data_IF_011199648833
#
_entry.id   IF_011199648833
#
_cell.length_a   1.000
_cell.length_b   1.000
_cell.length_c   1.000
_cell.angle_alpha   90.00
_cell.angle_beta   90.00
_cell.angle_gamma   90.00
#
_symmetry.space_group_name_H-M   'P 1'
#
loop_
_entity.id
_entity.type
_entity.pdbx_description
1 polymer ?
#
# COMPACT_ATOMS: atom_id res chain seq x y z
N UNK A 1 16.13 5.95 -26.62
CA UNK A 1 16.40 5.27 -25.89
C UNK A 1 15.30 5.52 -25.05
N UNK A 2 15.47 5.27 -25.26
CA UNK A 2 15.98 4.47 -24.01
C UNK A 2 15.53 5.68 -23.02
N UNK A 3 15.98 6.57 -23.21
CA UNK A 3 16.15 6.91 -22.21
C UNK A 3 14.75 7.79 -21.26
N UNK A 4 14.05 7.90 -21.80
CA UNK A 4 12.91 8.62 -21.25
C UNK A 4 11.75 7.77 -20.18
N UNK A 5 12.36 6.48 -20.51
CA UNK A 5 11.58 5.61 -19.91
C UNK A 5 12.48 5.01 -19.17
N UNK A 6 13.73 5.55 -19.30
CA UNK A 6 14.95 5.16 -18.38
C UNK A 6 14.66 5.67 -16.57
N UNK A 7 14.14 6.87 -17.36
CA UNK A 7 13.49 7.88 -15.81
C UNK A 7 12.58 7.36 -14.94
N UNK A 8 11.38 6.93 -16.17
CA UNK A 8 10.47 6.46 -15.37
C UNK A 8 10.81 5.00 -14.69
N UNK A 9 11.65 4.23 -15.26
CA UNK A 9 12.50 2.78 -14.76
C UNK A 9 13.17 3.13 -13.35
N UNK A 10 13.57 4.28 -13.27
CA UNK A 10 14.83 4.78 -12.19
C UNK A 10 13.83 5.21 -11.20
N UNK A 11 12.66 5.92 -11.29
CA UNK A 11 12.04 6.51 -10.35
C UNK A 11 11.11 4.97 -9.50
N UNK A 12 11.03 4.21 -10.66
CA UNK A 12 10.09 3.29 -10.13
C UNK A 12 11.28 1.95 -9.15
N UNK A 13 12.35 2.51 -9.41
CA UNK A 13 13.53 1.56 -8.41
C UNK A 13 13.66 2.52 -7.02
N UNK A 14 13.53 3.78 -7.20
CA UNK A 14 13.82 4.47 -6.21
C UNK A 14 12.28 4.35 -5.16
N UNK A 15 11.48 4.18 -5.78
CA UNK A 15 10.17 4.14 -4.88
C UNK A 15 9.67 2.26 -4.15
N UNK A 16 11.13 1.64 -5.32
CA UNK A 16 10.19 0.15 -4.79
C UNK A 16 10.37 0.07 -3.05
N UNK A 17 11.60 0.79 -2.14
CA UNK A 17 11.68 0.13 -0.99
C UNK A 17 10.65 1.10 -0.57
N UNK A 18 10.01 1.94 -0.43
CA UNK A 18 9.06 2.57 0.02
C UNK A 18 7.27 2.75 -0.52
N UNK A 19 7.65 1.27 -1.77
CA UNK A 19 5.85 0.74 -2.10
C UNK A 19 5.36 0.52 -1.10
N UNK A 20 4.03 1.13 -1.27
CA UNK A 20 2.78 0.45 -0.24
C UNK A 20 1.77 0.56 -1.40
N UNK A 21 1.40 -0.74 -1.07
CA UNK A 21 -0.31 -0.93 -2.54
C UNK A 21 -1.36 -1.00 -1.11
N UNK A 22 -2.82 -0.81 -1.08
CA UNK A 22 -3.74 -0.71 -0.47
C UNK A 22 -4.35 -1.23 -1.05
N UNK A 23 -4.99 -2.12 -0.71
CA UNK A 23 -6.21 -3.19 -1.79
C UNK A 23 -7.73 -2.64 -0.58
N UNK A 24 -9.10 -2.31 -1.09
CA UNK A 24 -10.17 -2.04 -0.60
C UNK A 24 -11.10 -1.23 -1.61
N UNK A 25 -12.33 -0.78 -0.51
CA UNK A 25 -13.55 -0.02 -1.70
C UNK A 25 -13.60 1.26 -1.61
N UNK A 26 -14.13 1.61 -2.19
CA UNK A 26 -15.04 3.00 -1.77
C UNK A 26 -15.54 3.47 -0.44
N UNK A 27 -16.41 2.38 -0.38
CA UNK A 27 -17.78 2.19 0.92
C UNK A 27 -16.86 1.54 2.16
N UNK A 28 -16.18 1.15 2.11
CA UNK A 28 -15.49 0.81 2.85
C UNK A 28 -14.25 1.69 4.16
N UNK A 29 -15.15 1.72 5.39
CA UNK A 29 -14.42 2.74 6.21
C UNK A 29 -13.36 2.79 6.85
N UNK A 30 -12.86 1.73 7.42
CA UNK A 30 -11.63 1.28 7.82
C UNK A 30 -10.47 1.83 6.17
N UNK A 31 -11.13 0.95 5.15
CA UNK A 31 -9.75 1.28 4.00
C UNK A 31 -9.56 3.14 3.82
N UNK A 32 -10.66 4.08 4.29
CA UNK A 32 -10.34 5.18 4.29
C UNK A 32 -9.44 6.23 5.43
N UNK A 33 -9.77 5.09 6.75
CA UNK A 33 -8.88 5.32 7.77
C UNK A 33 -7.58 4.96 7.44
N UNK A 34 -7.17 3.94 6.47
CA UNK A 34 -5.77 3.24 6.58
C UNK A 34 -5.27 4.51 5.36
N UNK A 35 -6.26 4.78 3.98
CA UNK A 35 -5.79 5.53 3.67
C UNK A 35 -4.61 7.39 4.28
N UNK A 36 -6.06 7.60 5.11
CA UNK A 36 -6.13 8.82 5.90
C UNK A 36 -4.23 8.97 6.65
N UNK A 37 -4.25 7.78 7.30
CA UNK A 37 -2.84 7.08 8.38
C UNK A 37 -2.05 7.58 7.26
N UNK A 38 -1.96 6.88 6.55
CA UNK A 38 -0.92 6.92 5.18
C UNK A 38 -0.46 8.33 4.93
N UNK A 39 -2.01 8.99 4.12
CA UNK A 39 -1.47 10.16 4.10
C UNK A 39 -1.06 10.95 5.38
N UNK A 40 -1.37 11.07 6.79
CA UNK A 40 -0.67 11.97 7.81
C UNK A 40 0.40 11.49 8.20
N UNK A 41 1.11 10.57 7.76
CA UNK A 41 2.29 10.20 7.91
C UNK A 41 3.19 10.44 6.90
N UNK A 42 2.94 10.75 5.67
CA UNK A 42 3.29 11.40 4.72
C UNK A 42 3.79 9.86 3.83
N UNK A 43 3.31 9.18 3.42
CA UNK A 43 3.62 7.97 2.95
C UNK A 43 3.03 7.75 1.77
N UNK A 44 3.40 7.74 0.57
CA UNK A 44 2.58 7.44 -0.59
C UNK A 44 2.20 5.96 -0.43
N UNK A 45 1.34 5.72 -1.67
CA UNK A 45 0.89 4.58 -1.70
C UNK A 45 0.12 4.52 -2.72
N UNK A 46 -0.17 3.09 -3.31
CA UNK A 46 -0.95 3.21 -4.58
C UNK A 46 -2.24 2.56 -4.20
N UNK A 47 -3.34 2.55 -4.69
CA UNK A 47 -4.82 2.56 -4.54
C UNK A 47 -5.33 1.46 -5.40
N UNK A 48 -5.75 0.65 -4.85
CA UNK A 48 -6.53 -0.37 -5.59
C UNK A 48 -8.26 -0.75 -5.32
N UNK A 49 -8.70 -0.25 -5.94
CA UNK A 49 -10.23 -0.43 -5.92
C UNK A 49 -10.56 -1.89 -6.20
N UNK A 50 -10.66 -2.69 -5.21
CA UNK A 50 -11.30 -4.50 -5.86
C UNK A 50 -12.25 -4.36 -6.45
N UNK A 51 -12.88 -3.78 -6.66
CA UNK A 51 -14.50 -3.40 -6.77
C UNK A 51 -14.42 -2.90 -8.41
N UNK A 52 -13.35 -2.63 -8.95
CA UNK A 52 -13.40 -1.88 -10.54
C UNK A 52 -11.97 -1.66 -11.13
N UNK A 53 -10.59 -2.59 -10.66
CA UNK A 53 -9.63 -2.88 -10.66
C UNK A 53 -9.23 -4.00 -11.34
N UNK A 54 -9.08 -4.85 -12.38
CA UNK A 54 -9.08 -5.92 -12.80
C UNK A 54 -8.16 -6.77 -12.42
N UNK A 55 -8.52 -7.80 -11.41
CA UNK A 55 -7.50 -8.49 -10.01
C UNK A 55 -7.25 -8.41 -9.69
N UNK A 56 -7.74 -7.22 -8.92
CA UNK A 56 -7.65 -6.62 -7.55
C UNK A 56 -7.52 -7.15 -6.63
N UNK A 57 -9.37 -7.65 -6.50
CA UNK A 57 -9.66 -8.58 -5.54
C UNK A 57 -9.02 -10.00 -5.11
N UNK A 58 -8.81 -10.60 -6.17
CA UNK A 58 -7.87 -11.59 -6.35
C UNK A 58 -6.42 -11.57 -5.57
N UNK A 59 -5.64 -10.57 -6.05
CA UNK A 59 -4.44 -10.51 -5.47
C UNK A 59 -4.64 -10.15 -4.13
N UNK A 60 -6.01 -9.28 -3.67
CA UNK A 60 -5.98 -9.05 -2.08
C UNK A 60 -6.03 -10.17 -1.94
N UNK A 61 -7.01 -10.93 -1.84
CA UNK A 61 -6.92 -12.36 -1.31
C UNK A 61 -5.49 -13.71 -1.20
N UNK A 62 -5.01 -13.70 -2.24
CA UNK A 62 -3.84 -14.30 -2.68
C UNK A 62 -2.71 -13.44 -1.63
N UNK A 63 -2.37 -12.36 -1.33
CA UNK A 63 -2.00 -11.56 -0.18
C UNK A 63 -1.93 -11.71 1.20
N UNK A 64 -3.76 -11.70 1.26
CA UNK A 64 -3.79 -12.06 2.98
C UNK A 64 -3.95 -13.21 3.44
N UNK A 65 -4.49 -14.31 2.01
CA UNK A 65 -5.63 -15.61 2.46
C UNK A 65 -6.99 -14.94 2.83
N UNK A 66 -7.04 -14.07 3.03
CA UNK A 66 -8.49 -14.04 3.36
C UNK A 66 -9.17 -12.69 2.74
N UNK A 67 -10.86 -12.76 2.76
CA UNK A 67 -11.28 -11.79 2.10
C UNK A 67 -11.18 -10.17 2.65
N UNK A 68 -11.05 -9.89 4.15
CA UNK A 68 -11.41 -8.93 4.16
C UNK A 68 -10.48 -7.47 4.15
N UNK A 69 -10.79 -6.30 4.08
CA UNK A 69 -10.24 -5.01 3.44
C UNK A 69 -9.88 -4.56 4.65
N UNK A 70 -9.58 -2.92 5.00
CA UNK A 70 -8.13 -3.51 3.32
C UNK A 70 -7.32 -4.21 3.54
N UNK A 71 -6.21 -4.38 2.88
CA UNK A 71 -5.47 -5.54 2.91
C UNK A 71 -4.00 -3.74 2.09
N UNK A 72 -3.22 -3.98 3.42
CA UNK A 72 -2.00 -2.77 2.90
C UNK A 72 -0.48 -3.60 3.12
N UNK A 73 -0.06 -4.12 2.07
CA UNK A 73 1.39 -4.96 1.43
C UNK A 73 2.59 -3.53 1.37
N UNK A 74 3.44 -3.67 2.06
CA UNK A 74 4.74 -3.22 2.06
C UNK A 74 5.22 -3.67 1.53
N UNK A 75 6.46 -2.94 0.61
CA UNK A 75 7.35 -3.80 0.04
C UNK A 75 8.56 -4.66 0.12
N UNK A 76 8.75 -4.92 1.53
CA UNK A 76 9.35 -6.12 2.40
C UNK A 76 8.44 -7.68 1.91
N UNK A 77 7.24 -7.20 1.59
CA UNK A 77 6.75 -8.24 1.46
C UNK A 77 5.42 -8.45 2.58
N UNK A 78 5.36 -8.11 3.58
CA UNK A 78 4.55 -7.98 4.78
C UNK A 78 3.41 -7.49 4.05
N UNK A 79 2.23 -7.63 5.08
CA UNK A 79 1.02 -7.03 4.67
C UNK A 79 0.20 -6.96 6.30
N UNK A 80 -0.86 -5.87 5.91
CA UNK A 80 -1.49 -6.07 7.30
C UNK A 80 -3.13 -5.75 6.80
N UNK A 81 -3.91 -6.77 7.70
CA UNK A 81 -5.48 -6.62 7.48
C UNK A 81 -6.07 -5.76 8.08
N UNK A 82 -6.92 -4.69 7.54
CA UNK A 82 -7.47 -4.01 9.22
C UNK A 82 -6.33 -2.91 9.70
N UNK A 83 -5.36 -3.00 9.49
CA UNK A 83 -4.50 -1.80 10.26
C UNK A 83 -5.43 -1.12 11.45
N UNK A 84 -4.69 -1.21 12.26
CA UNK A 84 -5.32 0.43 12.84
C UNK A 84 -4.02 1.72 12.58
N UNK A 85 -4.38 3.07 12.29
CA UNK A 85 -3.15 4.26 12.57
C UNK A 85 -1.81 4.06 13.63
N UNK A 86 -1.97 3.16 14.50
CA UNK A 86 -0.64 2.72 15.11
C UNK A 86 -0.25 1.73 14.54
N UNK A 87 -0.80 0.65 13.99
CA UNK A 87 -0.31 -0.39 13.46
C UNK A 87 0.60 -0.06 12.27
N UNK A 88 0.00 0.88 11.44
CA UNK A 88 0.51 1.33 10.11
C UNK A 88 1.70 2.33 10.59
N UNK A 89 2.02 3.05 11.28
CA UNK A 89 3.08 3.97 11.88
C UNK A 89 4.20 2.84 12.41
N UNK A 90 3.78 1.96 13.12
CA UNK A 90 4.68 1.09 13.44
C UNK A 90 5.72 0.28 12.44
N UNK A 91 4.58 0.11 11.37
CA UNK A 91 5.56 -0.83 10.10
C UNK A 91 6.44 0.19 9.71
N UNK A 92 5.34 1.62 9.30
CA UNK A 92 6.75 2.65 8.87
C UNK A 92 7.83 2.84 9.50
N UNK A 93 7.85 2.70 10.78
CA UNK A 93 9.04 2.76 11.18
C UNK A 93 10.24 2.18 11.22
N UNK A 94 9.43 0.68 11.29
CA UNK A 94 10.37 -0.41 11.07
C UNK A 94 10.88 -0.23 9.85
N UNK A 95 10.31 -0.22 8.63
CA UNK A 95 10.83 0.02 7.46
C UNK A 95 11.77 1.45 6.99
N UNK A 96 11.98 2.29 8.17
CA UNK A 96 12.89 3.27 7.85
C UNK A 96 12.19 4.21 7.08
N UNK A 97 10.84 4.02 7.06
CA UNK A 97 10.02 5.22 6.05
C UNK A 97 9.55 6.71 6.93
N UNK A 98 9.36 6.57 8.16
CA UNK A 98 9.27 7.67 9.06
C UNK A 98 10.04 7.33 9.86
N UNK A 99 10.38 9.00 10.67
CA UNK A 99 11.50 8.90 12.05
C UNK A 99 10.05 8.22 13.18
N UNK A 100 11.35 8.04 14.05
CA UNK A 100 10.76 6.97 15.46
C UNK A 100 9.85 7.83 15.92
#
# INVERSE_FOLDING_TARGET
MTDTHTTAADQTTATDKARIDVYGADWCGDCHRAKDALNRFGAAFVWHNIETEDGAADQAVAISGQKHIPVVRYADGTFQVEPSATDIKAKLTELGLIAA
#
